data_IF_430303398822
#
_entry.id   IF_430303398822
#
_cell.length_a   1.000
_cell.length_b   1.000
_cell.length_c   1.000
_cell.angle_alpha   90.00
_cell.angle_beta   90.00
_cell.angle_gamma   90.00
#
_symmetry.space_group_name_H-M   'P 1'
#
loop_
_entity.id
_entity.type
_entity.pdbx_description
1 polymer ?
#
# COMPACT_ATOMS: atom_id res chain seq x y z
N UNK A 1 -18.02 -23.60 15.06
CA UNK A 1 -17.21 -22.58 14.47
C UNK A 1 -16.12 -22.83 15.05
N UNK A 2 -14.41 -22.54 15.16
CA UNK A 2 -13.60 -22.88 15.49
C UNK A 2 -12.76 -21.90 15.19
N UNK A 3 -12.25 -21.00 15.99
CA UNK A 3 -10.85 -19.93 15.09
C UNK A 3 -9.66 -20.80 15.78
N UNK A 4 -8.63 -21.18 14.54
CA UNK A 4 -7.17 -21.19 14.57
C UNK A 4 -5.95 -19.76 14.13
N UNK A 5 -5.10 -19.85 14.72
CA UNK A 5 -4.10 -18.83 15.11
C UNK A 5 -2.86 -19.56 14.50
N UNK A 6 -2.19 -18.79 13.31
CA UNK A 6 -0.64 -19.60 13.18
C UNK A 6 -0.09 -18.22 13.48
N UNK A 7 1.24 -18.73 14.02
CA UNK A 7 2.18 -18.01 14.14
C UNK A 7 3.27 -18.05 12.80
N UNK A 8 4.17 -17.36 12.70
CA UNK A 8 5.37 -17.74 11.69
C UNK A 8 5.47 -19.26 11.00
N UNK A 9 6.19 -20.21 12.09
CA UNK A 9 6.42 -21.50 11.35
C UNK A 9 4.55 -21.99 10.92
N UNK A 10 3.94 -21.90 11.96
CA UNK A 10 2.16 -23.02 11.82
C UNK A 10 1.85 -21.95 10.77
N UNK A 11 1.83 -20.76 9.73
CA UNK A 11 1.25 -20.28 8.51
C UNK A 11 2.34 -20.85 7.58
N UNK A 12 3.59 -20.93 7.87
CA UNK A 12 4.68 -22.37 6.84
C UNK A 12 4.22 -23.08 6.43
N UNK A 13 3.72 -24.16 7.55
CA UNK A 13 3.55 -25.69 7.76
C UNK A 13 1.82 -25.54 7.17
N UNK A 14 1.16 -24.31 7.03
CA UNK A 14 -0.36 -24.44 6.99
C UNK A 14 -0.45 -24.21 5.37
N UNK A 15 0.28 -23.06 4.88
CA UNK A 15 0.47 -22.65 3.05
C UNK A 15 1.21 -23.91 2.15
N UNK A 16 1.82 -25.10 3.05
CA UNK A 16 2.34 -25.98 2.68
C UNK A 16 1.45 -27.17 2.55
N UNK A 17 0.59 -27.41 3.28
CA UNK A 17 -0.46 -28.59 3.44
C UNK A 17 -1.80 -29.04 2.73
N UNK A 18 -2.17 -30.13 2.70
CA UNK A 18 -2.97 -30.45 1.72
C UNK A 18 -4.52 -30.10 2.44
N UNK A 19 -4.49 -29.37 3.34
CA UNK A 19 -5.59 -28.60 3.69
C UNK A 19 -5.76 -27.73 3.09
N UNK A 20 -4.55 -26.58 3.29
CA UNK A 20 -4.82 -25.51 2.48
C UNK A 20 -5.07 -25.35 1.07
N UNK A 21 -4.64 -26.68 0.12
CA UNK A 21 -4.54 -26.83 -1.09
C UNK A 21 -6.20 -27.04 -1.07
N UNK A 22 -6.84 -28.25 -0.50
CA UNK A 22 -8.10 -28.59 -0.82
C UNK A 22 -9.40 -27.09 -0.36
N UNK A 23 -8.75 -26.20 0.16
CA UNK A 23 -10.16 -25.25 0.95
C UNK A 23 -10.44 -24.85 -0.88
N UNK A 24 -11.72 -24.28 -1.04
CA UNK A 24 -12.28 -23.43 -1.62
C UNK A 24 -12.12 -21.96 -2.02
N UNK A 25 -12.01 -21.62 -0.41
CA UNK A 25 -11.56 -20.26 -0.20
C UNK A 25 -10.53 -20.25 0.86
N UNK A 26 -9.23 -19.60 0.43
CA UNK A 26 -7.93 -19.41 1.53
C UNK A 26 -8.31 -17.90 2.29
N UNK A 27 -7.43 -18.10 3.60
CA UNK A 27 -7.44 -16.75 4.34
C UNK A 27 -6.14 -15.73 3.73
N UNK A 28 -5.36 -16.73 2.57
CA UNK A 28 -3.99 -15.86 2.70
C UNK A 28 -3.73 -16.86 1.16
N UNK A 29 -3.39 -15.54 0.72
CA UNK A 29 -2.64 -16.64 -1.19
C UNK A 29 -0.92 -16.94 -0.55
N UNK A 30 -0.60 -17.61 -0.99
CA UNK A 30 0.91 -17.95 -0.95
C UNK A 30 2.11 -16.98 -0.84
N UNK A 31 2.06 -16.45 -1.87
CA UNK A 31 3.14 -15.85 -1.98
C UNK A 31 2.85 -14.11 -0.75
N UNK A 32 1.64 -13.76 -0.46
CA UNK A 32 1.39 -13.27 0.77
C UNK A 32 1.75 -13.72 1.99
N UNK A 33 1.31 -14.62 2.37
CA UNK A 33 1.71 -15.42 3.47
C UNK A 33 3.39 -15.84 3.53
N UNK A 34 4.09 -15.54 2.30
CA UNK A 34 5.70 -15.78 2.39
C UNK A 34 5.70 -14.60 2.72
N UNK A 35 5.51 -13.24 2.31
CA UNK A 35 5.87 -12.26 2.62
C UNK A 35 5.74 -11.56 3.89
N UNK A 36 4.15 -12.30 4.64
CA UNK A 36 4.42 -12.16 6.17
C UNK A 36 5.58 -12.89 7.10
N UNK A 37 5.64 -14.10 6.38
CA UNK A 37 7.06 -14.85 7.10
C UNK A 37 8.32 -14.68 7.10
N UNK A 38 8.54 -13.80 6.03
CA UNK A 38 9.75 -12.76 5.67
C UNK A 38 9.77 -11.53 5.90
N UNK A 39 8.98 -11.16 6.63
CA UNK A 39 9.13 -9.56 7.52
C UNK A 39 10.12 -9.57 8.41
N UNK A 40 10.85 -8.71 8.01
CA UNK A 40 12.18 -8.47 9.27
C UNK A 40 11.73 -7.79 10.50
N UNK A 41 10.28 -7.48 10.89
CA UNK A 41 9.91 -6.99 12.08
C UNK A 41 9.05 -8.42 12.65
N UNK A 42 9.06 -9.73 12.03
CA UNK A 42 8.33 -10.91 12.18
C UNK A 42 9.43 -11.70 13.66
N UNK A 43 8.62 -11.63 14.85
CA UNK A 43 9.35 -12.63 15.72
C UNK A 43 8.52 -13.97 15.45
N UNK A 44 9.10 -14.44 15.87
CA UNK A 44 8.61 -16.69 16.20
C UNK A 44 7.36 -16.73 16.61
N UNK A 45 7.22 -15.96 17.55
CA UNK A 45 5.81 -15.68 18.42
C UNK A 45 4.81 -14.70 17.78
N UNK A 46 5.22 -14.07 16.80
CA UNK A 46 4.10 -13.48 16.34
C UNK A 46 3.16 -14.36 15.65
N UNK A 47 1.79 -14.06 16.09
CA UNK A 47 0.41 -14.79 15.18
C UNK A 47 0.04 -13.55 13.79
N UNK A 48 0.18 -14.06 12.79
CA UNK A 48 0.43 -13.80 11.61
C UNK A 48 -1.34 -13.71 10.97
N UNK A 49 -1.69 -14.61 11.12
CA UNK A 49 -3.16 -14.98 10.52
C UNK A 49 -3.92 -15.65 11.65
N UNK A 50 -5.26 -14.94 11.71
CA UNK A 50 -6.55 -15.75 12.49
C UNK A 50 -7.81 -16.26 11.38
N UNK A 51 -8.22 -17.71 11.41
CA UNK A 51 -8.90 -18.04 10.45
C UNK A 51 -10.06 -18.85 11.23
N UNK A 52 -11.02 -18.02 10.49
CA UNK A 52 -12.49 -19.27 11.45
C UNK A 52 -13.11 -19.76 10.31
N UNK A 53 -13.26 -21.35 11.20
CA UNK A 53 -13.64 -22.42 10.08
C UNK A 53 -14.99 -22.73 10.88
N UNK A 54 -16.20 -23.71 10.18
CA UNK A 54 -17.03 -24.08 10.62
C UNK A 54 -17.14 -25.56 9.35
N UNK A 55 -16.78 -26.29 10.43
CA UNK A 55 -17.22 -28.03 9.39
C UNK A 55 -15.93 -27.55 8.37
N UNK A 56 -14.50 -27.67 8.80
CA UNK A 56 -13.68 -27.33 7.71
C UNK A 56 -13.88 -25.75 6.60
N UNK A 57 -15.06 -25.70 6.24
CA UNK A 57 -15.12 -24.23 5.81
C UNK A 57 -14.78 -22.85 5.97
N UNK A 58 -14.19 -22.19 5.61
CA UNK A 58 -13.29 -21.06 5.67
C UNK A 58 -14.57 -20.03 5.72
N UNK A 59 -15.11 -19.40 6.95
CA UNK A 59 -16.42 -18.74 7.48
C UNK A 59 -15.49 -16.93 7.65
N UNK A 60 -14.33 -17.04 7.80
CA UNK A 60 -13.39 -15.40 8.07
C UNK A 60 -12.41 -15.76 8.60
N UNK A 61 -11.45 -14.64 8.32
CA UNK A 61 -10.11 -14.57 9.24
C UNK A 61 -9.71 -12.80 9.03
N UNK A 62 -8.69 -12.48 9.45
CA UNK A 62 -7.96 -11.54 9.51
C UNK A 62 -6.28 -11.58 9.60
N UNK A 63 -5.89 -10.71 8.91
CA UNK A 63 -4.13 -11.51 9.01
C UNK A 63 -3.95 -9.95 9.51
N UNK A 64 -2.59 -9.87 10.38
CA UNK A 64 -1.81 -9.32 10.35
C UNK A 64 -0.58 -9.06 10.45
N UNK A 65 0.33 -7.79 9.88
CA UNK A 65 1.54 -7.28 9.63
C UNK A 65 2.23 -6.86 10.56
N UNK A 66 3.15 -7.71 11.24
CA UNK A 66 4.70 -6.76 12.34
C UNK A 66 5.10 -5.81 11.81
N UNK A 67 5.44 -4.71 13.01
CA UNK A 67 6.59 -3.43 12.22
C UNK A 67 6.92 -2.82 13.29
N UNK A 68 7.49 -2.03 13.45
CA UNK A 68 8.39 -1.40 14.95
C UNK A 68 8.13 0.19 14.04
N UNK A 69 7.18 0.84 15.55
CA UNK A 69 7.31 2.50 15.50
C UNK A 69 8.44 3.18 16.14
N UNK A 70 9.14 3.75 16.25
CA UNK A 70 9.54 4.95 17.32
C UNK A 70 8.36 6.03 18.08
N UNK A 71 8.37 5.95 19.14
CA UNK A 71 7.21 6.82 19.78
C UNK A 71 7.79 7.00 21.22
N UNK A 72 8.05 8.34 21.76
CA UNK A 72 8.80 8.88 22.83
C UNK A 72 9.95 8.82 22.84
N UNK A 73 11.19 8.52 21.81
CA UNK A 73 12.33 7.98 22.00
C UNK A 73 12.49 6.27 22.45
N UNK A 74 11.35 5.90 22.30
CA UNK A 74 11.29 4.24 22.55
C UNK A 74 10.84 3.75 20.78
N UNK A 75 11.53 2.35 20.61
CA UNK A 75 11.18 1.17 19.61
C UNK A 75 9.82 0.56 19.97
N UNK A 76 9.08 0.71 19.80
CA UNK A 76 7.75 -0.69 19.97
C UNK A 76 7.13 -1.46 18.64
N UNK A 77 6.86 -2.52 19.59
CA UNK A 77 6.69 -3.66 18.20
C UNK A 77 4.80 -2.85 18.12
N UNK A 78 4.51 -2.84 16.88
CA UNK A 78 3.53 -2.52 16.56
C UNK A 78 2.88 -3.55 15.43
N UNK A 79 1.39 -3.85 15.11
CA UNK A 79 0.70 -4.65 14.70
C UNK A 79 0.01 -3.83 13.57
N UNK A 80 0.22 -4.31 12.09
CA UNK A 80 -1.09 -3.76 11.34
C UNK A 80 -2.04 -4.69 11.21
N UNK A 81 -3.54 -4.09 11.52
CA UNK A 81 -4.15 -5.31 11.12
C UNK A 81 -4.32 -5.02 9.30
N UNK A 82 -4.97 -6.58 8.57
CA UNK A 82 -5.01 -6.50 7.05
C UNK A 82 -5.63 -7.15 6.67
N UNK A 83 -6.45 -7.39 5.81
CA UNK A 83 -6.93 -8.05 5.21
C UNK A 83 -8.26 -8.80 6.20
N UNK A 84 -8.66 -8.10 6.78
CA UNK A 84 -10.59 -9.01 7.40
C UNK A 84 -11.41 -8.86 6.78
N UNK A 85 -11.83 -10.23 6.86
CA UNK A 85 -12.94 -10.63 5.96
C UNK A 85 -13.57 -11.84 6.65
N UNK A 86 -14.96 -11.84 6.59
CA UNK A 86 -15.95 -12.66 6.69
C UNK A 86 -17.18 -13.37 5.88
N UNK A 87 -17.56 -14.20 5.70
CA UNK A 87 -18.56 -14.54 4.50
C UNK A 87 -19.38 -13.75 4.80
N UNK A 88 -20.40 -13.60 3.98
CA UNK A 88 -21.71 -12.86 3.72
C UNK A 88 -22.97 -13.58 4.22
N UNK A 89 -23.04 -14.85 4.46
CA UNK A 89 -23.84 -16.03 4.94
C UNK A 89 -23.31 -16.25 6.44
N UNK A 90 -22.17 -15.36 6.60
CA UNK A 90 -22.04 -15.51 8.28
C UNK A 90 -21.99 -14.34 9.34
N UNK A 91 -22.10 -13.54 7.97
CA UNK A 91 -21.97 -11.46 9.05
C UNK A 91 -22.89 -11.64 10.30
N UNK A 92 -23.69 -12.26 10.08
CA UNK A 92 -24.80 -12.45 11.91
C UNK A 92 -24.17 -13.21 12.61
N UNK A 93 -23.27 -14.07 12.44
CA UNK A 93 -22.93 -15.06 13.46
C UNK A 93 -21.74 -14.85 14.56
N UNK A 94 -21.38 -13.53 14.84
CA UNK A 94 -20.32 -12.16 15.54
C UNK A 94 -19.42 -13.48 14.98
N UNK A 95 -19.19 -13.68 13.31
CA UNK A 95 -17.57 -14.52 13.21
C UNK A 95 -16.53 -12.94 13.01
N UNK A 96 -17.04 -11.55 13.08
CA UNK A 96 -16.47 -10.56 12.67
C UNK A 96 -15.75 -9.95 14.16
N UNK A 97 -16.55 -10.10 15.50
CA UNK A 97 -16.46 -9.84 16.64
C UNK A 97 -15.20 -10.74 17.02
N UNK A 98 -15.50 -11.79 16.64
CA UNK A 98 -14.72 -13.13 17.49
C UNK A 98 -13.24 -13.11 17.10
N UNK A 99 -12.93 -13.00 15.77
CA UNK A 99 -11.80 -12.80 15.28
C UNK A 99 -11.38 -11.56 15.74
N UNK A 100 -11.95 -10.39 15.67
CA UNK A 100 -11.62 -8.75 16.19
C UNK A 100 -11.08 -8.91 17.74
N UNK A 101 -11.56 -9.84 18.51
CA UNK A 101 -11.58 -9.79 19.94
C UNK A 101 -10.17 -10.48 20.23
N UNK A 102 -10.01 -11.84 19.57
CA UNK A 102 -8.42 -12.60 19.46
C UNK A 102 -7.69 -11.96 19.47
N UNK A 103 -7.85 -11.00 18.08
CA UNK A 103 -6.62 -10.13 18.16
C UNK A 103 -6.20 -9.11 19.11
N UNK A 104 -7.81 -8.43 19.52
CA UNK A 104 -7.51 -7.47 20.46
C UNK A 104 -6.71 -8.09 22.07
N UNK A 105 -7.12 -9.50 22.13
CA UNK A 105 -6.41 -10.05 23.25
C UNK A 105 -5.05 -9.74 23.41
N UNK A 106 -4.57 -10.47 22.07
CA UNK A 106 -3.20 -10.36 21.84
C UNK A 106 -2.36 -9.44 21.87
N UNK A 107 -2.95 -8.13 21.11
CA UNK A 107 -2.01 -6.90 20.57
C UNK A 107 -2.77 -5.97 20.95
N UNK A 108 -3.47 -5.83 22.30
CA UNK A 108 -4.66 -4.71 22.28
C UNK A 108 -3.85 -3.33 22.60
N UNK A 109 -2.66 -2.95 22.82
CA UNK A 109 -2.60 -1.76 23.04
C UNK A 109 -1.30 -1.35 22.00
N UNK A 110 -1.09 -2.31 20.93
CA UNK A 110 -0.10 -2.05 19.55
C UNK A 110 -0.69 -1.90 18.24
N UNK A 111 -2.11 -1.99 18.36
CA UNK A 111 -2.97 -1.89 16.79
C UNK A 111 -2.87 -0.98 16.16
N UNK A 112 -2.65 -1.08 14.64
CA UNK A 112 -2.97 0.22 14.15
C UNK A 112 -3.44 -0.55 12.88
N UNK A 113 -4.54 1.04 11.93
CA UNK A 113 -5.55 0.30 11.51
C UNK A 113 -5.55 1.26 10.21
N UNK A 114 -5.00 0.86 9.09
CA UNK A 114 -4.90 1.97 7.94
C UNK A 114 -6.10 1.43 7.02
N UNK A 115 -6.24 2.63 6.21
CA UNK A 115 -7.37 2.73 4.63
C UNK A 115 -8.76 1.79 4.91
N UNK A 116 -9.43 1.52 5.91
CA UNK A 116 -10.42 1.03 6.42
C UNK A 116 -11.65 1.56 5.66
N UNK A 117 -12.69 0.93 5.78
CA UNK A 117 -14.01 1.24 5.10
C UNK A 117 -14.46 2.03 5.98
N UNK A 118 -15.10 3.49 5.83
CA UNK A 118 -15.88 4.65 6.17
C UNK A 118 -16.60 4.05 7.02
N UNK A 119 -17.59 2.88 7.09
CA UNK A 119 -18.48 3.02 8.00
C UNK A 119 -18.40 1.99 9.13
N UNK A 120 -16.95 1.34 9.11
CA UNK A 120 -16.08 0.76 10.09
C UNK A 120 -15.90 1.74 10.85
N UNK A 121 -15.54 3.19 10.62
CA UNK A 121 -14.82 4.05 12.15
C UNK A 121 -16.22 4.11 12.98
N UNK A 122 -16.90 4.35 12.91
CA UNK A 122 -17.77 4.50 14.43
C UNK A 122 -17.88 3.07 15.19
N UNK A 123 -17.36 1.92 14.44
CA UNK A 123 -17.24 0.67 15.24
C UNK A 123 -16.15 0.49 15.92
N UNK A 124 -15.25 1.01 15.46
CA UNK A 124 -13.82 1.03 16.16
C UNK A 124 -13.45 1.81 16.76
N UNK A 125 -14.23 2.98 16.77
CA UNK A 125 -14.45 4.11 17.82
C UNK A 125 -15.21 3.63 19.05
N UNK A 126 -16.13 3.02 19.19
CA UNK A 126 -16.83 2.31 20.08
C UNK A 126 -16.74 1.43 20.59
N UNK A 127 -15.73 0.79 20.44
CA UNK A 127 -14.58 -0.01 21.27
C UNK A 127 -13.63 0.83 22.58
N UNK A 128 -13.23 1.82 22.44
CA UNK A 128 -13.12 2.17 23.25
C UNK A 128 -11.34 2.42 23.69
N UNK A 129 -10.91 1.30 23.05
CA UNK A 129 -9.22 1.40 23.15
C UNK A 129 -8.32 1.93 21.86
N UNK A 130 -9.21 2.56 20.82
CA UNK A 130 -8.44 3.43 20.12
C UNK A 130 -8.78 4.86 19.85
N UNK A 131 -7.73 5.70 19.51
CA UNK A 131 -7.76 7.06 19.70
C UNK A 131 -8.77 7.76 18.30
N UNK A 132 -9.03 8.86 18.33
CA UNK A 132 -10.01 9.45 17.51
C UNK A 132 -8.79 9.44 15.66
N UNK A 133 -9.86 9.17 14.62
CA UNK A 133 -9.07 8.78 13.64
C UNK A 133 -8.39 9.88 12.74
N UNK A 134 -6.87 9.42 12.38
CA UNK A 134 -6.56 10.79 12.11
C UNK A 134 -6.33 10.15 10.54
N UNK A 135 -6.26 11.20 9.97
CA UNK A 135 -6.60 12.10 8.28
C UNK A 135 -5.04 12.77 7.98
N UNK A 136 -4.26 11.68 6.85
CA UNK A 136 -3.20 12.20 5.80
C UNK A 136 -3.54 12.77 4.93
N UNK A 137 -3.57 13.97 4.60
CA UNK A 137 -3.89 14.23 2.98
C UNK A 137 -2.96 14.42 2.23
N UNK A 138 -3.54 13.75 1.16
CA UNK A 138 -2.75 13.43 0.04
C UNK A 138 -3.18 13.85 -1.78
N UNK A 139 -2.38 14.26 -2.72
CA UNK A 139 -3.08 14.56 -4.32
C UNK A 139 -2.80 13.70 -5.05
N UNK A 140 -4.04 13.32 -5.87
CA UNK A 140 -3.89 12.54 -6.89
C UNK A 140 -4.09 13.79 -7.73
N UNK A 141 -3.00 12.92 -9.32
CA UNK A 141 -3.21 13.71 -10.60
C UNK A 141 -3.18 12.99 -11.35
N UNK A 142 -4.68 13.25 -12.12
CA UNK A 142 -4.97 12.74 -13.04
C UNK A 142 -3.94 12.91 -14.74
N UNK A 143 -3.46 11.90 -15.45
CA UNK A 143 -2.49 12.45 -16.09
C UNK A 143 -3.04 11.74 -17.34
N UNK A 144 -4.30 10.75 -17.77
CA UNK A 144 -5.19 10.36 -19.02
C UNK A 144 -6.64 10.60 -18.70
N UNK A 145 -7.46 10.89 -19.29
CA UNK A 145 -8.53 10.72 -19.39
C UNK A 145 -8.94 9.37 -19.34
N UNK A 146 -9.69 8.41 -18.71
CA UNK A 146 -10.09 7.27 -17.89
C UNK A 146 -11.70 7.23 -17.59
N UNK A 147 -12.75 7.89 -18.25
CA UNK A 147 -13.76 8.11 -18.35
C UNK A 147 -14.63 6.64 -18.24
N UNK A 148 -14.48 5.93 -18.92
CA UNK A 148 -14.83 4.41 -19.33
C UNK A 148 -14.73 3.43 -17.94
N UNK A 149 -13.23 3.53 -16.92
CA UNK A 149 -13.55 3.33 -16.05
C UNK A 149 -14.26 3.79 -14.57
N UNK A 150 -14.09 5.25 -14.90
CA UNK A 150 -14.73 5.85 -13.41
C UNK A 150 -16.44 5.62 -13.88
N UNK A 151 -17.02 5.78 -15.00
CA UNK A 151 -18.43 5.55 -15.28
C UNK A 151 -18.95 3.95 -14.54
N UNK A 152 -17.85 3.17 -15.18
CA UNK A 152 -18.03 1.98 -15.24
C UNK A 152 -18.49 1.28 -13.67
N UNK A 153 -17.71 2.02 -13.19
CA UNK A 153 -16.98 1.75 -11.60
C UNK A 153 -17.81 2.27 -10.58
N UNK A 154 -18.82 3.58 -11.15
CA UNK A 154 -19.95 4.13 -10.39
C UNK A 154 -22.13 3.82 -10.81
N UNK A 155 -21.83 3.55 -12.01
CA UNK A 155 -23.18 3.53 -12.95
C UNK A 155 -23.18 1.79 -13.98
N UNK A 156 -23.44 0.61 -12.48
CA UNK A 156 -23.37 -0.56 -13.77
C UNK A 156 -24.27 -0.88 -14.79
N UNK A 157 -25.63 0.19 -14.89
CA UNK A 157 -26.43 0.32 -15.82
C UNK A 157 -26.15 1.31 -16.96
N UNK A 158 -24.88 1.75 -17.16
CA UNK A 158 -24.36 2.70 -17.94
C UNK A 158 -23.36 1.58 -18.73
N UNK A 159 -23.08 0.42 -18.61
CA UNK A 159 -22.19 -0.51 -19.36
C UNK A 159 -22.63 -0.57 -20.60
N UNK A 160 -23.59 -0.23 -21.32
CA UNK A 160 -24.14 0.10 -23.00
C UNK A 160 -22.64 0.68 -23.01
N UNK A 161 -22.92 1.95 -22.94
CA UNK A 161 -21.97 3.10 -23.34
C UNK A 161 -20.14 2.83 -23.04
N UNK A 162 -19.82 1.63 -22.93
CA UNK A 162 -18.53 1.09 -22.62
C UNK A 162 -17.64 1.13 -23.96
N UNK A 163 -18.20 1.04 -25.12
CA UNK A 163 -17.21 1.51 -26.68
C UNK A 163 -16.97 2.67 -26.71
N UNK A 164 -18.64 3.39 -26.76
CA UNK A 164 -18.34 4.84 -26.74
C UNK A 164 -17.11 5.78 -25.73
N UNK A 165 -17.26 4.86 -24.51
CA UNK A 165 -16.60 5.53 -23.70
C UNK A 165 -14.94 5.34 -23.92
N UNK A 166 -14.54 4.20 -24.21
CA UNK A 166 -13.49 3.87 -24.91
C UNK A 166 -12.88 4.85 -25.92
N UNK A 167 -13.82 4.90 -27.14
CA UNK A 167 -13.07 5.96 -27.88
C UNK A 167 -13.00 7.08 -27.38
N UNK A 168 -13.95 7.56 -26.95
CA UNK A 168 -13.62 9.43 -26.67
C UNK A 168 -12.48 9.22 -25.67
N UNK A 169 -11.77 8.23 -24.92
CA UNK A 169 -10.79 7.85 -23.89
C UNK A 169 -9.78 7.77 -25.12
N UNK A 170 -9.50 6.99 -26.16
CA UNK A 170 -8.43 6.74 -26.70
C UNK A 170 -8.52 8.48 -27.89
N UNK A 171 -9.43 8.96 -28.15
CA UNK A 171 -9.28 10.09 -29.00
C UNK A 171 -8.77 11.10 -28.01
N UNK A 172 -9.40 11.45 -27.08
CA UNK A 172 -8.65 12.50 -26.10
C UNK A 172 -7.47 12.02 -25.67
N UNK A 173 -7.17 10.98 -25.47
CA UNK A 173 -5.62 10.82 -24.93
C UNK A 173 -4.57 10.74 -26.13
N UNK A 174 -4.91 10.37 -27.14
CA UNK A 174 -4.02 10.91 -28.22
C UNK A 174 -4.08 12.18 -28.23
N UNK A 175 -4.70 13.11 -28.30
CA UNK A 175 -4.51 14.40 -28.44
C UNK A 175 -3.74 14.98 -27.60
N UNK A 176 -3.95 14.61 -26.13
CA UNK A 176 -3.27 14.63 -25.09
C UNK A 176 -1.52 14.23 -25.53
N UNK A 177 -1.72 13.37 -25.67
CA UNK A 177 -0.21 12.73 -26.27
C UNK A 177 0.72 13.94 -27.62
N UNK A 178 -0.24 13.85 -28.35
CA UNK A 178 0.48 14.90 -28.90
C UNK A 178 0.74 16.07 -28.89
N UNK A 179 -0.18 16.92 -27.84
CA UNK A 179 0.72 18.10 -27.18
C UNK A 179 1.64 17.50 -26.60
N UNK A 180 1.85 16.85 -25.37
CA UNK A 180 2.88 16.12 -24.74
C UNK A 180 3.88 16.10 -25.43
N UNK A 181 4.32 16.23 -26.86
CA UNK A 181 5.57 16.40 -28.06
C UNK A 181 6.08 17.23 -28.07
N UNK A 182 5.22 18.83 -28.12
CA UNK A 182 5.59 19.84 -27.57
C UNK A 182 5.91 20.77 -25.79
N UNK A 183 6.48 18.93 -25.43
CA UNK A 183 6.69 20.07 -24.14
C UNK A 183 8.31 19.59 -24.14
N UNK A 184 9.10 20.98 -23.58
CA UNK A 184 10.02 21.72 -23.42
C UNK A 184 11.02 20.41 -22.82
N UNK A 185 12.01 19.43 -23.17
CA UNK A 185 12.53 18.91 -22.33
C UNK A 185 13.43 19.61 -21.18
N UNK A 186 13.10 18.68 -19.93
CA UNK A 186 13.69 19.34 -18.56
C UNK A 186 15.12 19.09 -18.95
N UNK A 187 15.85 20.35 -18.05
CA UNK A 187 17.09 19.93 -17.91
C UNK A 187 16.97 19.06 -16.03
N UNK A 188 17.75 18.14 -15.97
CA UNK A 188 17.64 17.60 -14.39
C UNK A 188 18.85 17.85 -13.55
N UNK A 189 19.21 18.27 -12.76
CA UNK A 189 20.25 18.53 -12.00
C UNK A 189 21.36 17.41 -11.50
N UNK A 190 20.11 16.69 -10.84
CA UNK A 190 20.63 15.40 -10.27
C UNK A 190 20.65 14.36 -11.38
N UNK A 191 21.50 13.35 -10.73
CA UNK A 191 21.64 11.90 -11.49
C UNK A 191 20.23 10.93 -10.77
N UNK A 192 19.49 10.69 -11.49
CA UNK A 192 18.17 9.71 -10.81
C UNK A 192 18.73 8.18 -11.61
N UNK A 193 18.84 7.19 -10.90
CA UNK A 193 18.90 5.78 -11.52
C UNK A 193 18.36 4.66 -10.83
N UNK A 194 17.59 4.55 -11.25
CA UNK A 194 17.24 2.23 -11.06
C UNK A 194 17.82 1.80 -9.85
N UNK A 195 17.85 1.28 -9.14
CA UNK A 195 18.84 0.50 -8.49
C UNK A 195 17.95 -0.11 -7.13
N UNK A 196 18.08 -1.24 -6.93
CA UNK A 196 17.69 -1.96 -5.83
C UNK A 196 18.61 -2.28 -4.92
N UNK A 197 19.46 -1.94 -4.60
CA UNK A 197 20.75 -2.52 -3.75
C UNK A 197 20.97 -1.59 -2.31
N UNK A 198 20.74 -2.32 -1.63
CA UNK A 198 20.05 -1.68 -0.07
C UNK A 198 21.59 -2.00 0.57
N UNK A 199 22.33 -1.10 0.48
CA UNK A 199 24.17 -0.93 1.29
C UNK A 199 24.05 -0.49 2.70
N UNK A 200 25.02 -0.48 3.35
CA UNK A 200 25.27 0.61 4.31
C UNK A 200 25.30 1.95 3.80
N UNK A 201 25.55 2.30 2.27
CA UNK A 201 25.09 3.46 2.46
C UNK A 201 23.59 4.43 2.04
N UNK A 202 23.16 3.34 1.75
CA UNK A 202 21.50 3.32 2.04
C UNK A 202 20.83 3.85 3.22
N UNK A 203 21.05 2.55 4.26
CA UNK A 203 21.17 2.74 5.60
C UNK A 203 21.08 4.39 5.98
N UNK A 204 22.39 4.89 5.74
CA UNK A 204 22.82 6.03 6.56
C UNK A 204 21.73 6.95 6.08
N UNK A 205 21.46 6.90 4.56
CA UNK A 205 20.78 8.01 3.72
C UNK A 205 19.16 7.84 4.45
N UNK A 206 19.12 6.75 4.92
CA UNK A 206 16.89 6.30 4.99
C UNK A 206 17.29 7.17 6.55
N UNK A 207 18.53 6.94 7.80
CA UNK A 207 18.40 7.39 8.95
C UNK A 207 19.02 8.84 8.91
N UNK A 208 19.12 8.95 8.18
CA UNK A 208 19.09 10.58 7.98
C UNK A 208 17.90 11.45 7.64
N UNK A 209 17.21 11.01 7.27
CA UNK A 209 15.56 11.48 6.66
C UNK A 209 14.77 11.00 7.80
N UNK A 210 14.91 10.00 8.18
CA UNK A 210 13.96 9.97 9.30
C UNK A 210 13.68 10.78 10.75
N UNK A 211 12.46 11.06 10.67
CA UNK A 211 11.90 11.75 12.17
C UNK A 211 12.77 11.45 13.58
N UNK A 212 13.11 12.63 13.70
CA UNK A 212 14.02 11.81 15.63
C UNK A 212 12.90 11.22 15.56
N UNK A 213 11.38 11.09 15.87
CA UNK A 213 10.40 10.41 16.94
C UNK A 213 8.96 10.50 16.05
N UNK A 214 8.19 9.28 16.83
CA UNK A 214 7.05 9.51 16.04
C UNK A 214 6.36 8.89 14.51
N UNK A 215 7.30 8.09 14.20
CA UNK A 215 7.26 7.49 12.99
C UNK A 215 7.53 6.11 13.04
N UNK A 216 7.58 5.07 11.86
CA UNK A 216 6.89 3.94 11.72
C UNK A 216 8.67 3.68 11.31
N UNK A 217 9.12 2.98 11.77
CA UNK A 217 10.91 2.48 11.49
C UNK A 217 11.33 1.87 10.17
N UNK A 218 12.00 2.37 9.21
CA UNK A 218 12.46 1.17 7.95
C UNK A 218 14.04 1.14 8.03
N UNK A 219 14.35 0.07 7.48
CA UNK A 219 15.69 0.37 7.37
C UNK A 219 15.92 -1.13 5.97
N UNK A 220 17.63 -0.77 5.10
CA UNK A 220 17.73 -1.38 4.03
C UNK A 220 16.70 -2.72 4.06
N UNK A 221 16.76 -3.60 5.21
CA UNK A 221 16.06 -5.08 4.77
C UNK A 221 14.63 -4.97 5.11
N UNK A 222 14.12 -3.73 5.19
CA UNK A 222 12.34 -3.84 4.80
C UNK A 222 12.60 -3.65 3.42
N UNK A 223 13.43 -2.78 2.65
CA UNK A 223 13.05 -2.52 1.33
C UNK A 223 13.64 -3.57 0.49
N UNK A 224 14.73 -4.59 1.27
CA UNK A 224 14.86 -5.92 0.33
C UNK A 224 13.15 -6.36 0.36
N UNK A 225 13.19 -6.78 1.42
CA UNK A 225 11.73 -7.44 2.01
C UNK A 225 10.43 -7.07 1.13
N UNK A 226 10.21 -5.98 0.70
CA UNK A 226 8.99 -5.24 -0.16
C UNK A 226 9.45 -5.94 -1.54
N UNK A 227 10.93 -5.36 -2.00
CA UNK A 227 10.51 -6.18 -3.29
C UNK A 227 10.62 -7.15 -3.52
N UNK A 228 11.11 -8.54 -3.13
CA UNK A 228 11.56 -9.86 -3.00
C UNK A 228 9.83 -10.75 -3.01
N UNK A 229 9.04 -9.89 -2.30
CA UNK A 229 8.24 -10.37 -1.59
C UNK A 229 6.50 -10.13 -1.42
N UNK A 230 5.92 -9.42 -3.02
CA UNK A 230 5.17 -8.24 -2.95
C UNK A 230 4.20 -9.24 -2.88
N UNK A 231 2.94 -9.03 -2.35
CA UNK A 231 1.35 -9.55 -2.46
C UNK A 231 0.66 -9.19 -3.60
N UNK A 232 0.84 -8.44 -4.27
CA UNK A 232 -0.15 -8.69 -5.51
C UNK A 232 1.28 -9.18 -7.07
N UNK A 233 1.11 -10.03 -7.60
CA UNK A 233 1.55 -10.53 -8.67
C UNK A 233 1.38 -10.36 -10.40
N UNK A 234 2.28 -9.81 -10.81
CA UNK A 234 1.49 -9.19 -12.57
C UNK A 234 1.33 -10.51 -13.13
N UNK A 235 0.05 -10.62 -13.70
CA UNK A 235 -0.79 -11.38 -14.36
C UNK A 235 -2.28 -11.69 -14.38
N UNK A 236 -2.59 -12.58 -15.33
CA UNK A 236 -4.02 -12.90 -15.27
C UNK A 236 -4.48 -13.61 -13.86
N UNK A 237 -5.65 -13.84 -13.23
CA UNK A 237 -6.07 -14.37 -12.05
C UNK A 237 -5.88 -16.00 -12.63
N UNK A 238 -4.85 -16.62 -11.87
CA UNK A 238 -5.04 -17.59 -11.92
C UNK A 238 -6.17 -18.55 -10.65
N UNK A 239 -5.93 -19.67 -10.86
CA UNK A 239 -6.75 -20.66 -9.62
C UNK A 239 -6.49 -20.15 -8.06
N UNK A 240 -5.36 -20.07 -7.94
CA UNK A 240 -5.35 -19.80 -6.22
C UNK A 240 -5.98 -18.20 -6.05
N UNK A 241 -5.56 -17.32 -7.13
CA UNK A 241 -6.13 -15.89 -6.63
C UNK A 241 -7.69 -15.91 -6.78
N UNK A 242 -8.72 -17.10 -7.59
CA UNK A 242 -9.83 -16.72 -7.60
C UNK A 242 -10.75 -17.58 -6.00
N UNK A 243 -9.76 -17.92 -5.02
CA UNK A 243 -10.12 -18.86 -3.63
C UNK A 243 -10.08 -17.68 -3.07
N UNK A 244 -9.07 -16.43 -3.31
CA UNK A 244 -8.81 -15.28 -2.01
C UNK A 244 -9.33 -14.10 -2.18
N UNK A 245 -10.08 -13.72 -1.22
CA UNK A 245 -11.15 -12.48 -1.35
C UNK A 245 -10.63 -11.09 -2.21
N UNK A 246 -9.09 -11.25 -1.69
CA UNK A 246 -8.56 -9.75 -1.66
C UNK A 246 -7.85 -10.14 -3.03
N UNK A 247 -7.06 -9.24 -3.57
CA UNK A 247 -6.71 -9.16 -5.14
C UNK A 247 -5.25 -9.83 -4.63
N UNK A 248 -4.78 -10.79 -5.84
CA UNK A 248 -3.64 -11.61 -5.38
C UNK A 248 -2.60 -11.10 -6.56
N UNK A 249 -3.81 -10.65 -7.84
CA UNK A 249 -3.09 -10.53 -8.91
C UNK A 249 -3.49 -8.96 -9.84
N UNK A 250 -2.59 -8.65 -10.61
CA UNK A 250 -3.34 -7.22 -11.24
C UNK A 250 -2.90 -7.58 -12.68
N UNK A 251 -3.05 -6.81 -13.51
CA UNK A 251 -2.48 -6.44 -14.97
C UNK A 251 -1.49 -5.94 -15.09
N UNK A 252 -1.41 -4.98 -14.43
CA UNK A 252 0.57 -4.44 -14.06
C UNK A 252 0.85 -4.51 -12.68
N UNK A 253 1.39 -4.90 -12.28
CA UNK A 253 2.37 -4.63 -10.61
C UNK A 253 3.73 -4.53 -10.76
N UNK A 254 4.59 -3.36 -10.04
CA UNK A 254 5.66 -3.46 -10.09
C UNK A 254 5.97 -2.78 -9.13
N UNK A 255 7.36 -2.34 -8.26
CA UNK A 255 8.25 -1.25 -8.04
C UNK A 255 9.00 -0.75 -9.26
N UNK A 256 9.64 0.50 -8.70
CA UNK A 256 10.62 1.36 -9.41
C UNK A 256 11.17 2.09 -8.34
N UNK A 257 12.00 1.66 -7.67
CA UNK A 257 13.15 1.58 -6.85
C UNK A 257 14.10 2.58 -7.53
N UNK A 258 14.25 3.76 -7.01
CA UNK A 258 15.05 4.97 -7.51
C UNK A 258 16.22 6.28 -6.48
N UNK A 259 17.44 5.58 -7.01
CA UNK A 259 18.42 6.46 -6.40
C UNK A 259 18.42 7.44 -6.69
N UNK A 260 18.97 8.77 -6.20
CA UNK A 260 19.16 10.03 -6.51
C UNK A 260 20.79 10.52 -5.60
N UNK A 261 21.57 10.76 -6.79
CA UNK A 261 22.64 10.77 -6.77
C UNK A 261 23.06 12.75 -7.30
N UNK A 262 23.88 13.15 -6.06
CA UNK A 262 24.44 14.39 -6.10
C UNK A 262 25.97 14.40 -6.33
N UNK A 263 26.74 14.51 -7.00
CA UNK A 263 28.05 15.07 -7.12
C UNK A 263 28.57 13.56 -6.81
N UNK A 264 27.97 12.11 -6.96
CA UNK A 264 27.92 11.34 -6.51
C UNK A 264 27.73 10.27 -5.15
N UNK A 265 27.81 11.60 -4.80
CA UNK A 265 27.21 10.63 -3.42
C UNK A 265 25.65 10.48 -3.30
N UNK A 266 25.08 9.94 -2.34
CA UNK A 266 23.90 9.26 -2.53
C UNK A 266 23.11 10.21 -1.57
N UNK A 267 21.60 11.51 -2.36
CA UNK A 267 21.55 12.06 -2.07
C UNK A 267 19.70 12.02 -1.27
N UNK A 268 19.51 10.77 -2.04
CA UNK A 268 17.95 10.78 -1.94
C UNK A 268 17.58 9.50 -2.44
N UNK A 269 16.44 9.45 -1.94
CA UNK A 269 15.89 7.73 -2.35
C UNK A 269 14.04 8.17 -2.62
N UNK A 270 13.18 7.52 -3.36
CA UNK A 270 12.36 7.15 -4.06
C UNK A 270 11.68 5.65 -4.04
N UNK A 271 10.67 5.50 -3.92
CA UNK A 271 9.84 3.73 -4.08
C UNK A 271 8.30 4.28 -4.56
N UNK A 272 8.44 4.14 -5.96
CA UNK A 272 7.62 4.53 -6.87
C UNK A 272 6.82 2.65 -7.14
N UNK A 273 5.53 2.65 -6.47
CA UNK A 273 4.64 1.41 -6.90
C UNK A 273 3.57 2.00 -8.30
N UNK A 274 3.63 0.31 -9.13
CA UNK A 274 2.77 1.00 -10.40
C UNK A 274 1.90 -0.05 -10.12
N UNK A 275 0.50 0.11 -9.81
CA UNK A 275 -0.79 -0.70 -10.52
C UNK A 275 -1.54 -0.27 -10.85
N UNK A 276 -1.75 -1.66 -12.42
CA UNK A 276 -3.23 -0.54 -13.53
C UNK A 276 -3.20 0.20 -13.50
N UNK A 277 -1.45 1.05 -13.86
CA UNK A 277 -1.42 2.34 -14.50
C UNK A 277 -2.03 3.20 -13.83
N UNK A 278 -1.75 2.74 -12.34
CA UNK A 278 -1.78 4.61 -11.26
C UNK A 278 -0.32 4.32 -10.66
N UNK A 279 0.36 5.09 -10.08
CA UNK A 279 1.52 5.10 -9.48
C UNK A 279 1.30 6.09 -8.53
N UNK A 280 1.83 5.44 -7.63
CA UNK A 280 1.93 5.49 -6.03
C UNK A 280 3.08 6.37 -5.56
N UNK A 281 3.56 7.24 -4.94
CA UNK A 281 5.17 7.43 -4.12
C UNK A 281 4.85 6.96 -2.90
N UNK A 282 5.21 5.72 -2.48
CA UNK A 282 5.68 4.75 -1.56
C UNK A 282 6.16 5.25 -0.37
N UNK A 283 7.22 5.71 -0.56
CA UNK A 283 8.72 5.97 -0.05
C UNK A 283 9.17 7.28 -0.18
N UNK A 284 9.63 8.68 0.27
CA UNK A 284 10.34 9.64 -0.45
C UNK A 284 11.62 10.11 0.80
N UNK A 285 12.63 9.83 0.36
CA UNK A 285 13.36 10.60 1.28
C UNK A 285 14.28 11.22 0.85
N UNK A 286 14.54 12.75 0.81
CA UNK A 286 14.96 13.56 0.00
C UNK A 286 15.06 14.77 0.31
N UNK A 287 16.08 15.57 0.22
CA UNK A 287 15.95 17.58 0.65
C UNK A 287 15.28 18.24 -0.34
N UNK A 288 15.21 19.28 -0.04
CA UNK A 288 14.08 19.99 -0.45
C UNK A 288 14.50 20.87 -1.97
N UNK A 289 15.77 20.76 -1.86
CA UNK A 289 16.86 20.89 -3.27
C UNK A 289 16.51 19.76 -4.21
N UNK A 290 16.56 18.73 -4.15
CA UNK A 290 16.35 17.55 -4.99
C UNK A 290 14.44 17.41 -5.49
N UNK A 291 13.15 17.60 -4.87
CA UNK A 291 12.33 17.86 -5.02
C UNK A 291 12.31 18.18 -6.46
N UNK A 292 12.66 19.32 -6.88
CA UNK A 292 12.24 19.51 -7.97
C UNK A 292 12.47 18.51 -9.16
N UNK A 293 14.00 17.88 -9.13
CA UNK A 293 14.32 16.89 -9.67
C UNK A 293 13.26 15.53 -9.58
N UNK A 294 12.74 15.30 -9.00
CA UNK A 294 11.95 14.33 -8.81
C UNK A 294 10.76 14.18 -9.12
N UNK A 295 10.22 15.45 -9.03
CA UNK A 295 8.53 15.39 -9.85
C UNK A 295 8.84 15.55 -11.25
N UNK A 296 10.04 16.03 -11.55
CA UNK A 296 11.05 16.17 -13.49
C UNK A 296 10.40 14.21 -13.24
N UNK A 297 10.83 13.88 -13.15
CA UNK A 297 11.55 12.19 -12.95
C UNK A 297 10.06 11.66 -13.27
N UNK A 298 9.56 11.56 -11.87
CA UNK A 298 7.58 10.90 -11.55
C UNK A 298 7.09 11.09 -13.06
N UNK A 299 7.14 12.54 -13.51
CA UNK A 299 5.94 13.25 -14.80
C UNK A 299 6.57 12.21 -15.95
N UNK A 300 8.16 11.58 -15.96
CA UNK A 300 8.50 11.28 -17.46
C UNK A 300 8.42 9.72 -16.80
N UNK A 301 8.45 9.18 -16.07
CA UNK A 301 7.80 7.98 -15.56
C UNK A 301 6.44 7.79 -16.47
N UNK A 302 5.67 8.75 -15.82
CA UNK A 302 4.19 8.48 -15.91
C UNK A 302 3.77 8.40 -17.75
N UNK A 303 4.46 9.38 -18.17
CA UNK A 303 4.59 9.64 -19.69
C UNK A 303 5.03 8.50 -20.72
N UNK A 304 6.17 7.91 -20.24
CA UNK A 304 7.06 6.67 -20.87
C UNK A 304 6.13 5.35 -20.65
N UNK A 305 5.45 5.26 -19.68
CA UNK A 305 4.77 3.91 -19.16
C UNK A 305 3.21 4.45 -19.49
N UNK A 306 2.88 5.45 -20.16
CA UNK A 306 1.38 5.75 -20.50
C UNK A 306 0.56 5.60 -19.13
N UNK A 307 0.98 5.77 -18.26
CA UNK A 307 0.14 6.16 -16.83
C UNK A 307 -1.03 6.82 -16.39
N UNK A 308 -1.61 6.65 -16.22
CA UNK A 308 -3.24 7.03 -15.66
C UNK A 308 -3.17 8.42 -14.66
N UNK A 309 -3.04 8.32 -13.64
CA UNK A 309 -2.68 9.02 -12.37
C UNK A 309 -0.95 9.17 -11.74
N UNK A 310 -1.13 10.15 -10.62
CA UNK A 310 -0.46 10.25 -9.91
C UNK A 310 -0.47 10.41 -8.52
N UNK A 311 -0.38 9.10 -7.33
CA UNK A 311 -0.26 9.70 -5.94
C UNK A 311 0.42 9.71 -5.22
N UNK A 312 0.25 11.06 -4.18
CA UNK A 312 1.60 11.17 -3.31
C UNK A 312 0.71 11.80 -2.40
N UNK A 313 1.40 11.79 -1.11
CA UNK A 313 0.99 12.10 0.01
C UNK A 313 2.33 13.54 0.89
N UNK A 314 3.27 13.52 -0.19
CA UNK A 314 4.44 14.16 0.34
C UNK A 314 4.05 15.71 -0.47
N UNK A 315 3.62 16.93 0.59
CA UNK A 315 3.09 17.94 -0.04
C UNK A 315 3.99 18.61 -0.90
N UNK A 316 5.24 18.86 -0.79
CA UNK A 316 6.79 19.28 -1.23
C UNK A 316 6.63 18.75 -2.22
N UNK A 317 6.27 17.46 -3.01
CA UNK A 317 6.34 16.91 -4.39
C UNK A 317 5.30 17.54 -4.93
N UNK A 318 4.02 16.74 -4.22
CA UNK A 318 2.83 17.58 -4.70
C UNK A 318 2.71 18.85 -5.41
N UNK A 319 3.18 19.89 -4.87
CA UNK A 319 3.45 21.34 -5.21
C UNK A 319 4.17 22.08 -6.29
N UNK A 320 5.27 20.78 -6.64
CA UNK A 320 6.00 20.37 -7.52
C UNK A 320 5.21 20.35 -8.70
N UNK A 321 4.73 18.81 -8.74
CA UNK A 321 3.89 18.99 -9.93
C UNK A 321 2.97 19.73 -9.95
N UNK A 322 2.17 20.58 -8.95
CA UNK A 322 1.55 21.36 -9.56
C UNK A 322 1.89 22.48 -10.61
N UNK A 323 2.88 22.86 -10.07
CA UNK A 323 3.71 23.87 -11.28
C UNK A 323 3.75 23.63 -13.02
N UNK A 324 3.61 21.94 -12.85
CA UNK A 324 3.29 21.14 -13.96
C UNK A 324 2.44 21.74 -14.70
N UNK A 325 1.23 21.86 -14.48
CA UNK A 325 -0.18 22.14 -14.94
C UNK A 325 -0.44 21.75 -16.37
N UNK A 326 0.46 22.03 -17.48
CA UNK A 326 0.17 21.13 -18.74
C UNK A 326 0.36 20.15 -18.72
N UNK A 327 1.02 18.86 -17.45
CA UNK A 327 1.29 17.48 -17.45
C UNK A 327 0.57 16.85 -16.96
N UNK A 328 -0.83 17.20 -15.97
CA UNK A 328 -1.48 16.50 -16.16
C UNK A 328 -3.14 17.26 -16.20
N UNK A 329 -4.19 16.27 -16.06
CA UNK A 329 -5.46 17.04 -16.44
C UNK A 329 -6.63 17.38 -15.16
N UNK A 330 -6.49 17.19 -14.06
CA UNK A 330 -7.20 17.57 -12.86
C UNK A 330 -6.42 16.83 -11.85
N UNK A 331 -5.97 17.76 -10.82
CA UNK A 331 -5.67 17.48 -9.94
C UNK A 331 -7.07 17.05 -8.52
N UNK A 332 -6.90 16.20 -7.74
CA UNK A 332 -7.79 15.88 -6.59
C UNK A 332 -7.27 15.34 -5.19
N UNK A 333 -7.79 15.92 -4.51
CA UNK A 333 -7.43 15.65 -2.63
C UNK A 333 -7.73 14.01 -2.38
N UNK A 334 -7.03 13.57 -2.06
CA UNK A 334 -7.41 12.26 -1.69
C UNK A 334 -6.92 12.06 0.27
N UNK A 335 -7.66 11.28 0.64
CA UNK A 335 -7.10 10.89 2.28
C UNK A 335 -7.10 9.76 2.76
N UNK A 336 -5.95 9.15 3.45
CA UNK A 336 -5.25 8.22 4.09
C UNK A 336 -5.84 8.05 5.46
N UNK A 337 -6.62 7.19 6.31
CA UNK A 337 -7.09 7.22 7.43
C UNK A 337 -6.36 6.04 8.14
N UNK A 338 -6.17 6.85 9.42
CA UNK A 338 -5.52 5.95 10.46
C UNK A 338 -5.90 5.63 11.56
N UNK A 339 -5.94 4.37 12.41
CA UNK A 339 -6.50 4.63 13.65
C UNK A 339 -5.42 3.75 14.58
N UNK A 340 -5.33 3.97 15.58
CA UNK A 340 -4.06 3.51 16.55
C UNK A 340 -4.73 3.47 17.88
N UNK A 341 -4.34 2.23 18.74
CA UNK A 341 -4.53 2.41 20.20
C UNK A 341 -3.99 2.98 20.96
N UNK A 342 -4.16 3.52 22.02
CA UNK A 342 -4.41 4.75 22.86
C UNK A 342 -3.04 5.12 23.25
N UNK A 343 -2.28 4.11 23.53
CA UNK A 343 -0.74 4.19 23.91
C UNK A 343 0.01 5.02 23.12
N UNK A 344 -0.11 5.11 22.24
CA UNK A 344 0.59 5.89 20.52
C UNK A 344 0.19 7.10 20.14
N UNK A 345 0.73 8.29 20.76
CA UNK A 345 0.22 9.62 19.73
C UNK A 345 0.05 9.72 18.80
N UNK A 346 -1.24 9.51 17.88
CA UNK A 346 -0.84 9.25 16.50
C UNK A 346 -1.07 10.82 16.11
N UNK A 347 -1.33 12.03 16.69
CA UNK A 347 -1.41 13.30 16.35
C UNK A 347 -0.24 14.02 15.56
N UNK A 348 1.39 13.33 16.25
CA UNK A 348 2.20 14.14 15.80
C UNK A 348 2.76 12.86 14.64
N UNK A 349 2.42 11.88 14.62
CA UNK A 349 2.85 10.71 13.77
C UNK A 349 3.38 11.23 12.27
N UNK A 350 3.99 10.63 11.69
CA UNK A 350 4.80 11.17 10.29
C UNK A 350 5.12 9.89 9.83
N UNK A 351 3.94 9.59 8.57
CA UNK A 351 3.63 8.06 8.05
C UNK A 351 4.41 8.71 6.63
N UNK A 352 4.47 7.60 5.61
CA UNK A 352 4.63 7.13 4.66
C UNK A 352 3.78 6.64 4.14
N UNK A 353 3.10 6.87 3.04
CA UNK A 353 2.15 6.05 2.10
C UNK A 353 1.92 4.97 2.26
N UNK A 354 3.58 4.01 2.05
CA UNK A 354 3.78 2.67 2.58
C UNK A 354 3.61 1.98 3.63
N UNK A 355 3.59 2.85 4.70
CA UNK A 355 3.51 2.41 5.70
C UNK A 355 2.12 1.42 6.18
N UNK A 356 2.58 0.44 6.73
CA UNK A 356 1.49 -0.81 6.85
C UNK A 356 1.84 -1.84 5.75
N UNK A 357 0.72 -2.01 4.83
CA UNK A 357 -0.06 -2.85 4.18
C UNK A 357 -0.35 -1.94 2.58
N UNK A 358 0.35 -0.91 3.08
CA UNK A 358 0.00 -0.04 1.81
C UNK A 358 0.62 0.32 0.59
N UNK A 359 1.98 -0.44 0.98
CA UNK A 359 2.93 -0.45 -0.09
C UNK A 359 2.62 -2.14 -0.86
N UNK A 360 2.32 -2.90 -0.49
CA UNK A 360 2.17 -4.10 -1.61
C UNK A 360 0.43 -4.16 -1.89
N UNK A 361 -0.42 -3.28 -1.66
CA UNK A 361 -2.16 -2.84 -2.09
C UNK A 361 -2.29 -1.88 -3.71
#
# INVERSE_FOLDING_TARGET
MQIESYNRQQLQEFIESDFYKKLDNIPVSYHRALSHIHNPDCAAEDTLLWAAYEDDLLVGYVGVLPGICRAKGIDKKIYWLSCFWVDESYRKQQVASLLFFSLIREYEERLFISNFIPALEKTYQRLGIFQPTAYRIGYRFYTRFCFTEILISRISRMSFLKPASILADNFLNLFFSVRALFYKKWKKNLNIMEDSCFDEKFQILIDSFQPKDNYIRKDSGHFDWILSYPWILQGKPDKESRRYFFSSRSSQFGYCSLKIYENQHLSGYILLKIRDKALTVSYLYTSDVAIKDIAICVLEKVREEKLKMITTFDKRLADEIRKNRNRYLIPKEVKQSYIVTKEIDITSFSFQEGDGDSVFT
#
